data_IF_718830615303
#
_entry.id   IF_718830615303
#
_cell.length_a   1.000
_cell.length_b   1.000
_cell.length_c   1.000
_cell.angle_alpha   90.00
_cell.angle_beta   90.00
_cell.angle_gamma   90.00
#
_symmetry.space_group_name_H-M   'P 1'
#
loop_
_entity.id
_entity.type
_entity.pdbx_description
1 polymer ?
#
# COMPACT_ATOMS: atom_id res chain seq x y z
N UNK A 1 -9.44 -25.87 -12.93
CA UNK A 1 -10.34 -25.31 -12.36
C UNK A 1 -10.07 -23.85 -11.87
N UNK A 2 -10.04 -22.49 -12.67
CA UNK A 2 -10.11 -21.36 -12.33
C UNK A 2 -10.65 -21.10 -11.08
N UNK A 3 -10.58 -21.02 -9.82
CA UNK A 3 -11.06 -20.28 -8.90
C UNK A 3 -10.92 -19.25 -8.32
N UNK A 4 -11.78 -18.71 -7.54
CA UNK A 4 -11.32 -17.67 -6.96
C UNK A 4 -12.00 -18.01 -5.43
N UNK A 5 -11.13 -17.97 -4.11
CA UNK A 5 -11.61 -17.79 -2.84
C UNK A 5 -11.55 -16.39 -2.01
N UNK A 6 -12.48 -16.06 -1.95
CA UNK A 6 -12.90 -14.89 -1.12
C UNK A 6 -12.84 -15.48 0.29
N UNK A 7 -11.73 -14.46 1.30
CA UNK A 7 -11.85 -14.92 2.55
C UNK A 7 -11.53 -12.98 2.89
N UNK A 8 -12.82 -13.02 4.07
CA UNK A 8 -12.67 -11.56 4.78
C UNK A 8 -12.34 -11.73 6.35
N UNK A 9 -11.67 -10.90 6.46
CA UNK A 9 -10.64 -10.96 7.57
C UNK A 9 -9.98 -11.71 8.71
N UNK A 10 -9.34 -12.10 7.58
CA UNK A 10 -8.76 -13.62 7.44
C UNK A 10 -7.66 -13.82 8.62
N UNK A 11 -7.50 -12.30 9.41
CA UNK A 11 -6.39 -12.26 10.79
C UNK A 11 -7.60 -12.33 12.00
N UNK A 12 -8.54 -12.55 11.98
CA UNK A 12 -10.11 -12.30 12.83
C UNK A 12 -9.64 -13.10 13.50
N UNK A 13 -8.99 -12.97 14.96
CA UNK A 13 -8.79 -13.89 16.07
C UNK A 13 -7.43 -14.90 15.90
N UNK A 14 -6.35 -14.31 15.13
CA UNK A 14 -5.32 -15.14 15.27
C UNK A 14 -4.49 -14.41 15.60
N UNK A 15 -3.99 -14.60 16.52
CA UNK A 15 -2.33 -13.51 17.34
C UNK A 15 -1.62 -13.33 16.03
N UNK A 16 -1.17 -11.93 15.96
CA UNK A 16 0.04 -11.27 14.82
C UNK A 16 1.16 -11.68 14.71
N UNK A 17 1.88 -12.92 15.73
CA UNK A 17 2.64 -13.32 15.40
C UNK A 17 2.80 -14.63 14.15
N UNK A 18 1.51 -15.29 14.21
CA UNK A 18 0.99 -16.30 12.93
C UNK A 18 0.27 -16.05 12.03
N UNK A 19 0.44 -14.22 11.73
CA UNK A 19 0.23 -13.48 10.32
C UNK A 19 0.42 -14.11 9.23
N UNK A 20 2.08 -14.27 9.11
CA UNK A 20 3.43 -14.41 8.48
C UNK A 20 2.88 -16.14 8.00
N UNK A 21 2.53 -17.19 8.90
CA UNK A 21 2.66 -18.24 8.65
C UNK A 21 1.41 -18.71 7.92
N UNK A 22 0.34 -18.18 8.24
CA UNK A 22 -1.28 -18.32 8.13
C UNK A 22 -1.06 -17.25 5.98
N UNK A 23 -0.41 -16.51 6.35
CA UNK A 23 -0.37 -15.74 4.52
C UNK A 23 0.19 -16.55 3.72
N UNK A 24 1.53 -17.29 4.42
CA UNK A 24 2.43 -18.21 3.32
C UNK A 24 1.66 -19.52 3.47
N UNK A 25 0.77 -19.73 4.27
CA UNK A 25 0.14 -21.16 3.70
C UNK A 25 -0.78 -20.94 2.97
N UNK A 26 -1.64 -19.70 3.17
CA UNK A 26 -2.45 -19.97 1.99
C UNK A 26 -2.15 -19.17 0.60
N UNK A 27 -0.77 -19.09 0.19
CA UNK A 27 0.02 -18.42 -0.76
C UNK A 27 0.34 -19.62 -1.98
N UNK A 28 0.51 -20.80 -0.78
CA UNK A 28 1.50 -22.13 -0.95
C UNK A 28 -0.20 -22.85 -1.65
N UNK A 29 -1.15 -22.53 -0.52
CA UNK A 29 -1.99 -23.51 -1.04
C UNK A 29 -2.92 -23.30 -2.74
N UNK A 30 -2.83 -22.17 -2.63
CA UNK A 30 -3.27 -21.79 -3.86
C UNK A 30 -2.84 -21.15 -5.05
N UNK A 31 -1.32 -21.21 -4.94
CA UNK A 31 -0.45 -21.51 -6.15
C UNK A 31 -0.58 -23.41 -6.36
N UNK A 32 -0.52 -24.18 -5.65
CA UNK A 32 -0.71 -25.78 -5.91
C UNK A 32 -2.09 -26.15 -6.35
N UNK A 33 -2.97 -25.18 -6.43
CA UNK A 33 -4.10 -25.31 -6.68
C UNK A 33 -4.79 -24.52 -7.50
N UNK A 34 -4.08 -23.48 -8.27
CA UNK A 34 -4.50 -22.85 -9.32
C UNK A 34 -5.25 -21.99 -8.83
N UNK A 35 -5.48 -20.74 -7.66
CA UNK A 35 -6.69 -20.28 -7.35
C UNK A 35 -5.92 -18.95 -7.09
N UNK A 36 -7.28 -18.36 -7.13
CA UNK A 36 -6.91 -16.91 -7.09
C UNK A 36 -7.15 -16.84 -5.60
N UNK A 37 -6.61 -16.01 -5.27
CA UNK A 37 -7.41 -15.42 -3.50
C UNK A 37 -7.68 -14.12 -3.34
N UNK A 38 -8.55 -13.22 -2.65
CA UNK A 38 -8.77 -12.21 -2.49
C UNK A 38 -9.33 -12.08 -1.19
N UNK A 39 -8.39 -11.53 -0.29
CA UNK A 39 -8.24 -11.41 1.22
C UNK A 39 -8.48 -10.01 1.45
N UNK A 40 -9.22 -9.63 2.61
CA UNK A 40 -9.53 -8.31 3.32
C UNK A 40 -8.97 -8.26 4.75
N UNK A 41 -8.04 -7.30 5.21
CA UNK A 41 -7.57 -7.21 6.73
C UNK A 41 -7.40 -5.59 7.05
N UNK A 42 -7.68 -5.16 8.07
CA UNK A 42 -7.06 -4.12 8.73
C UNK A 42 -5.93 -4.11 9.78
N UNK A 43 -5.72 -5.51 9.60
CA UNK A 43 -4.39 -5.82 10.43
C UNK A 43 -2.99 -5.32 10.05
N UNK A 44 -1.91 -4.41 10.35
CA UNK A 44 -0.68 -4.00 9.77
C UNK A 44 0.20 -5.24 10.03
N UNK A 45 0.41 -6.07 11.18
CA UNK A 45 0.50 -7.28 11.16
C UNK A 45 0.59 -8.76 9.75
N UNK A 46 -0.18 -8.52 9.43
CA UNK A 46 -0.40 -9.27 8.30
C UNK A 46 -0.59 -8.26 6.64
N UNK A 47 -0.54 -7.21 6.74
CA UNK A 47 -0.09 -6.60 5.30
C UNK A 47 1.81 -6.28 5.56
N UNK A 48 2.35 -6.57 6.56
CA UNK A 48 3.93 -6.65 6.59
C UNK A 48 4.43 -8.19 6.34
N UNK A 49 3.31 -8.76 6.46
CA UNK A 49 3.68 -10.38 6.11
C UNK A 49 3.46 -10.54 4.22
N UNK A 50 3.13 -10.01 3.48
CA UNK A 50 3.24 -9.82 2.20
C UNK A 50 4.50 -10.13 1.50
N UNK A 51 4.38 -10.89 0.74
CA UNK A 51 5.61 -10.97 0.06
C UNK A 51 5.69 -10.01 -1.07
N UNK A 52 6.86 -8.69 -1.31
CA UNK A 52 7.22 -7.70 -2.04
C UNK A 52 6.40 -8.08 -3.30
N UNK A 53 6.16 -8.92 -3.97
CA UNK A 53 5.84 -8.91 -5.23
C UNK A 53 4.04 -9.02 -5.23
N UNK A 54 3.87 -9.29 -4.10
CA UNK A 54 2.09 -8.90 -3.80
C UNK A 54 2.06 -7.55 -3.51
N UNK A 55 2.96 -6.35 -3.37
CA UNK A 55 2.40 -5.14 -2.97
C UNK A 55 1.42 -4.58 -3.29
N UNK A 56 2.05 -4.91 -4.79
CA UNK A 56 1.50 -4.09 -6.26
C UNK A 56 -0.25 -4.56 -6.57
N UNK A 57 0.00 -5.63 -5.81
CA UNK A 57 -1.78 -5.96 -5.96
C UNK A 57 -2.71 -5.41 -4.57
N UNK A 58 -2.09 -4.85 -3.94
CA UNK A 58 -2.97 -4.81 -2.36
C UNK A 58 -3.86 -3.07 -3.15
N UNK A 59 -5.08 -3.54 -2.76
CA UNK A 59 -5.96 -2.73 -3.04
C UNK A 59 -6.29 -1.93 -1.86
N UNK A 60 -6.25 -0.26 -1.78
CA UNK A 60 -6.66 -0.10 -0.89
C UNK A 60 -8.31 0.87 -0.81
N UNK A 61 -8.73 0.86 0.11
CA UNK A 61 -10.42 1.70 0.85
C UNK A 61 -10.26 2.50 0.92
N UNK A 62 -10.57 3.91 0.45
CA UNK A 62 -10.60 5.48 1.33
C UNK A 62 -12.42 5.75 1.12
N UNK A 63 -11.79 6.86 1.89
CA UNK A 63 -13.47 7.55 1.33
C UNK A 63 -12.77 9.18 0.74
N UNK A 64 -13.25 9.43 -0.12
CA UNK A 64 -13.08 10.67 -1.10
C UNK A 64 -13.26 11.64 -0.11
N UNK A 65 -11.69 12.76 0.23
CA UNK A 65 -12.32 14.05 0.96
C UNK A 65 -13.43 15.32 0.93
N UNK A 66 -13.33 15.15 -0.67
CA UNK A 66 -14.43 16.02 -1.84
C UNK A 66 -15.81 15.25 -1.98
N UNK A 67 -15.82 14.22 -1.81
CA UNK A 67 -17.35 13.93 -2.23
C UNK A 67 -17.87 12.87 -1.54
N UNK A 68 -17.13 11.80 -0.69
CA UNK A 68 -17.26 11.39 0.57
C UNK A 68 -18.10 9.94 0.14
N UNK A 69 -17.58 9.60 -1.23
CA UNK A 69 -18.08 8.29 -1.39
C UNK A 69 -16.39 7.47 -1.05
N UNK A 70 -16.78 6.15 -0.82
CA UNK A 70 -15.91 5.21 -0.99
C UNK A 70 -15.69 4.70 -2.09
N UNK A 71 -13.70 4.53 -2.38
CA UNK A 71 -13.23 4.45 -3.19
C UNK A 71 -12.23 3.54 -3.32
N UNK A 72 -11.59 2.99 -4.55
CA UNK A 72 -10.59 1.77 -4.25
C UNK A 72 -9.40 2.46 -5.05
N UNK A 73 -8.31 1.82 -4.32
CA UNK A 73 -6.97 2.67 -5.33
C UNK A 73 -6.65 1.08 -5.06
N UNK A 74 -5.96 0.35 -6.50
CA UNK A 74 -4.54 -0.29 -6.29
C UNK A 74 -3.49 0.40 -5.97
N UNK A 75 -2.54 -0.02 -4.86
CA UNK A 75 -0.82 0.77 -4.86
C UNK A 75 -0.12 0.94 -5.57
N UNK A 76 -0.19 -0.31 -6.66
CA UNK A 76 0.71 0.30 -7.97
C UNK A 76 0.21 1.39 -8.59
N UNK A 77 -0.99 1.41 -8.87
CA UNK A 77 -1.68 3.19 -9.92
C UNK A 77 -1.83 4.10 -8.89
N UNK A 78 -0.76 4.08 -7.68
CA UNK A 78 -0.42 5.66 -7.54
C UNK A 78 1.19 5.70 -8.42
N UNK A 79 1.14 7.25 -8.50
CA UNK A 79 1.70 8.06 -9.21
C UNK A 79 3.04 8.02 -8.76
N UNK A 80 3.24 8.14 -7.46
CA UNK A 80 4.20 7.54 -6.55
C UNK A 80 4.54 6.43 -5.78
N UNK A 81 4.25 5.71 -6.00
CA UNK A 81 3.99 3.79 -5.38
C UNK A 81 5.72 3.73 -5.15
N UNK A 82 6.63 3.77 -5.85
CA UNK A 82 7.97 3.99 -5.27
C UNK A 82 7.95 4.55 -4.50
N UNK A 83 8.11 5.98 -4.04
CA UNK A 83 7.98 7.35 -3.50
C UNK A 83 7.51 6.69 -1.65
N UNK A 84 6.21 6.12 -1.86
CA UNK A 84 5.49 5.32 -0.87
C UNK A 84 6.04 4.19 -0.05
N UNK A 85 6.56 3.13 -1.00
CA UNK A 85 6.73 1.77 -0.35
C UNK A 85 8.18 2.13 0.52
N UNK A 86 8.77 2.96 -0.46
CA UNK A 86 10.03 3.29 0.20
C UNK A 86 10.23 4.18 1.79
N UNK A 87 8.90 4.58 2.32
CA UNK A 87 9.13 5.43 3.65
C UNK A 87 8.96 4.31 4.57
N UNK A 88 8.76 3.20 4.46
CA UNK A 88 8.34 1.91 5.25
C UNK A 88 7.48 0.57 5.06
N UNK A 89 7.84 -0.11 5.88
CA UNK A 89 6.94 -1.39 5.47
C UNK A 89 5.45 -0.94 5.75
N UNK A 90 4.60 -1.99 4.69
CA UNK A 90 2.89 -1.44 4.81
C UNK A 90 2.31 -1.27 5.74
N UNK A 91 2.02 -1.98 6.52
CA UNK A 91 1.46 -2.27 7.86
C UNK A 91 2.01 -0.35 8.52
N UNK A 92 3.24 -0.39 8.78
CA UNK A 92 3.55 1.11 9.21
C UNK A 92 3.16 1.96 8.51
N UNK A 93 3.36 2.07 7.29
CA UNK A 93 2.82 3.42 6.17
C UNK A 93 1.36 3.29 6.34
N UNK A 94 0.81 2.28 6.63
CA UNK A 94 -1.41 2.31 6.97
C UNK A 94 -1.32 2.97 8.39
N UNK A 95 -0.64 2.25 9.42
CA UNK A 95 -0.76 2.89 11.39
C UNK A 95 -0.40 4.22 11.03
N UNK A 96 0.39 4.72 10.28
CA UNK A 96 0.67 5.96 10.52
C UNK A 96 0.20 7.25 9.31
N UNK A 97 -1.07 6.54 8.90
CA UNK A 97 -1.98 7.58 7.67
C UNK A 97 -1.23 7.78 6.10
N UNK A 98 -0.16 7.14 6.32
CA UNK A 98 0.93 7.61 5.25
C UNK A 98 0.64 7.51 3.52
N UNK A 99 -0.59 5.86 3.79
CA UNK A 99 -1.22 5.78 2.26
C UNK A 99 -2.24 6.60 2.25
N UNK A 100 -3.04 7.03 3.21
CA UNK A 100 -4.45 7.68 3.10
C UNK A 100 -4.12 9.00 2.40
N UNK A 101 -2.91 9.76 3.29
CA UNK A 101 -2.07 11.17 2.67
C UNK A 101 -1.71 10.77 1.09
N UNK A 102 -1.25 9.70 1.12
CA UNK A 102 -0.93 9.63 -0.45
C UNK A 102 -2.03 9.57 -1.73
N UNK A 103 -3.20 8.90 -1.30
CA UNK A 103 -3.86 8.39 -2.05
C UNK A 103 -4.91 10.30 -1.74
N UNK A 104 -5.39 10.77 -0.72
CA UNK A 104 -6.36 11.56 -0.93
C UNK A 104 -5.46 12.79 -1.44
N UNK A 105 -4.54 12.95 -1.44
CA UNK A 105 -3.38 14.42 -1.99
C UNK A 105 -2.35 13.68 -2.33
N UNK A 106 -2.36 13.41 -3.73
CA UNK A 106 -1.51 12.97 -4.76
C UNK A 106 -0.66 14.09 -5.53
N UNK A 107 0.57 13.60 -5.50
CA UNK A 107 1.38 15.05 -5.91
C UNK A 107 2.48 13.87 -7.29
N UNK A 108 1.75 14.92 -8.38
CA UNK A 108 2.20 14.35 -9.54
C UNK A 108 4.04 14.38 -9.72
N UNK A 109 4.61 13.65 -10.48
CA UNK A 109 5.90 13.12 -10.33
C UNK A 109 6.30 14.47 -10.88
N UNK A 110 5.92 15.20 -12.15
CA UNK A 110 6.06 16.59 -12.28
C UNK A 110 6.14 17.57 -11.29
N UNK A 111 5.06 17.62 -10.15
CA UNK A 111 4.76 18.72 -8.86
C UNK A 111 6.56 18.16 -8.26
N UNK A 112 6.72 17.35 -8.24
CA UNK A 112 7.55 16.94 -7.35
C UNK A 112 9.32 17.02 -7.64
N UNK A 113 9.48 17.10 -8.89
CA UNK A 113 10.47 17.54 -9.86
C UNK A 113 10.47 18.58 -9.62
N UNK A 114 9.36 19.70 -10.02
CA UNK A 114 8.81 21.46 -9.71
C UNK A 114 9.33 21.72 -8.11
N UNK A 115 8.88 21.18 -7.03
CA UNK A 115 9.34 21.14 -6.02
C UNK A 115 10.45 21.02 -5.57
N UNK A 116 11.44 20.01 -5.94
CA UNK A 116 12.70 19.95 -5.71
C UNK A 116 13.85 20.24 -6.50
N UNK A 117 13.10 21.19 -7.70
CA UNK A 117 13.87 22.41 -8.58
C UNK A 117 14.13 24.02 -7.48
N UNK A 118 12.74 23.87 -7.41
CA UNK A 118 12.39 25.49 -6.48
C UNK A 118 13.52 25.13 -5.04
N UNK A 119 13.15 24.08 -4.72
CA UNK A 119 14.24 23.83 -3.34
C UNK A 119 15.59 24.08 -3.64
N UNK A 120 16.18 23.42 -4.59
CA UNK A 120 17.43 23.31 -5.35
C UNK A 120 17.78 25.05 -5.73
N UNK A 121 16.98 25.76 -6.48
CA UNK A 121 17.19 27.32 -6.64
C UNK A 121 17.32 28.29 -5.47
N UNK A 122 16.32 28.05 -4.08
CA UNK A 122 16.39 28.59 -3.11
C UNK A 122 18.14 28.53 -2.14
N UNK A 123 18.41 26.93 -2.42
CA UNK A 123 19.40 27.12 -1.75
C UNK A 123 20.77 27.67 -2.21
N UNK A 124 20.58 27.71 -3.98
CA UNK A 124 21.58 28.13 -4.32
C UNK A 124 21.76 29.56 -4.26
N UNK A 125 20.57 30.61 -4.07
CA UNK A 125 20.27 32.07 -3.68
C UNK A 125 20.68 32.51 -2.28
N UNK A 126 20.84 31.21 -1.50
CA UNK A 126 21.51 31.63 0.10
C UNK A 126 23.13 31.77 0.10
N UNK A 127 23.18 30.36 -0.89
CA UNK A 127 25.13 30.56 -1.13
C UNK A 127 25.05 31.48 -2.13
N UNK A 128 24.41 32.54 -2.13
CA UNK A 128 25.53 33.74 -3.24
C UNK A 128 25.12 34.78 -2.82
N UNK A 129 25.33 34.76 -1.13
CA UNK A 129 25.09 36.28 -0.54
C UNK A 129 26.40 36.30 0.72
#
# INVERSE_FOLDING_TARGET
ENSTLVIEEIDNGIHPSRAKSLLNTMLLFAEKRNLKLLLTTHNPALMDALPDQALGDVVFAYRDPKQGDSRLIRLSDLDDYEGLVSQGSLGELVTKDVVDRFVKNPVSSQEKKQNALNWLEQMRGISNE
#
